data_IF_016480014157
#
_entry.id   IF_016480014157
#
_cell.length_a   1.000
_cell.length_b   1.000
_cell.length_c   1.000
_cell.angle_alpha   90.00
_cell.angle_beta   90.00
_cell.angle_gamma   90.00
#
_symmetry.space_group_name_H-M   'P 1'
#
loop_
_entity.id
_entity.type
_entity.pdbx_description
1 polymer ?
#
# COMPACT_ATOMS: atom_id res chain seq x y z
N UNK A 1 -22.58 19.83 -5.32
CA UNK A 1 -21.75 18.88 -5.35
C UNK A 1 -20.37 18.94 -6.29
N UNK A 2 -18.85 19.28 -6.07
CA UNK A 2 -18.35 19.00 -7.16
C UNK A 2 -18.21 17.47 -7.89
N UNK A 3 -18.21 17.50 -9.44
CA UNK A 3 -18.38 16.19 -9.96
C UNK A 3 -17.10 15.98 -9.59
N UNK A 4 -17.07 14.10 -9.24
CA UNK A 4 -15.93 13.32 -9.15
C UNK A 4 -15.46 13.02 -10.20
N UNK A 5 -14.16 13.05 -10.68
CA UNK A 5 -13.71 12.32 -11.89
C UNK A 5 -12.73 11.42 -11.44
N UNK A 6 -11.84 10.48 -12.78
CA UNK A 6 -10.81 9.56 -12.22
C UNK A 6 -9.89 9.80 -11.15
N UNK A 7 -9.39 11.39 -11.82
CA UNK A 7 -8.38 11.55 -11.07
C UNK A 7 -8.99 12.43 -9.45
N UNK A 8 -9.69 12.52 -9.21
CA UNK A 8 -10.01 13.35 -8.15
C UNK A 8 -9.28 12.47 -6.89
N UNK A 9 -9.03 13.44 -5.62
CA UNK A 9 -8.10 11.85 -4.59
C UNK A 9 -8.97 13.11 -3.47
N UNK A 10 -8.41 12.71 -2.57
CA UNK A 10 -8.76 12.67 -1.23
C UNK A 10 -7.53 12.83 0.09
N UNK A 11 -7.38 13.81 0.77
CA UNK A 11 -6.33 14.39 1.66
C UNK A 11 -6.43 13.32 2.65
N UNK A 12 -5.27 12.20 3.01
CA UNK A 12 -5.15 11.42 4.27
C UNK A 12 -5.46 12.31 5.48
N UNK A 13 -6.10 11.89 6.61
CA UNK A 13 -6.30 12.10 7.74
C UNK A 13 -4.84 11.56 8.67
N UNK A 14 -4.24 12.83 9.33
CA UNK A 14 -2.98 12.68 10.33
C UNK A 14 -1.88 12.49 9.69
N UNK A 15 -2.07 12.82 8.10
CA UNK A 15 -0.44 12.56 7.27
C UNK A 15 0.04 14.28 7.07
N UNK A 16 1.32 13.99 8.13
CA UNK A 16 2.24 15.41 8.07
C UNK A 16 2.39 15.47 6.88
N UNK A 17 3.03 14.69 5.67
CA UNK A 17 3.62 15.01 4.50
C UNK A 17 2.38 14.89 3.54
N UNK A 18 1.03 15.56 3.67
CA UNK A 18 0.05 16.14 3.29
C UNK A 18 -0.23 15.37 1.94
N UNK A 19 -0.14 13.79 2.27
CA UNK A 19 -0.42 12.67 0.62
C UNK A 19 -1.59 12.54 0.70
N UNK A 20 -2.38 13.02 -0.42
CA UNK A 20 -3.61 12.86 -1.00
C UNK A 20 -4.05 11.40 -1.67
N UNK A 21 -4.74 10.64 -1.58
CA UNK A 21 -5.41 9.21 -2.25
C UNK A 21 -6.25 9.53 -3.09
N UNK A 22 -6.05 8.83 -4.22
CA UNK A 22 -6.68 9.05 -5.43
C UNK A 22 -8.09 8.26 -5.03
N UNK A 23 -9.31 8.92 -5.25
CA UNK A 23 -10.89 8.21 -4.79
C UNK A 23 -10.97 7.01 -5.95
N UNK A 24 -10.62 6.55 -6.98
CA UNK A 24 -10.42 5.72 -7.65
C UNK A 24 -9.71 4.53 -7.97
N UNK A 25 -8.86 3.53 -7.15
CA UNK A 25 -8.33 2.57 -7.70
C UNK A 25 -8.39 1.75 -8.46
N UNK A 26 -7.47 0.60 -8.69
CA UNK A 26 -7.29 -0.32 -9.44
C UNK A 26 -6.86 -1.66 -8.79
N UNK A 27 -8.08 -2.29 -8.27
CA UNK A 27 -7.25 -3.63 -7.50
C UNK A 27 -6.75 -4.85 -8.88
N UNK A 28 -5.82 -5.85 -8.02
CA UNK A 28 -4.97 -6.44 -9.27
C UNK A 28 -5.35 -8.04 -8.30
N UNK A 29 -6.26 -8.16 -7.14
CA UNK A 29 -6.62 -9.45 -6.41
C UNK A 29 -6.65 -10.70 -7.75
N UNK A 30 -6.35 -11.91 -7.81
CA UNK A 30 -6.73 -12.70 -8.84
C UNK A 30 -6.47 -12.29 -10.52
N UNK A 31 -5.15 -11.49 -10.56
CA UNK A 31 -5.03 -11.20 -11.50
C UNK A 31 -3.19 -11.72 -11.70
N UNK A 32 -2.69 -12.65 -12.35
CA UNK A 32 -1.36 -13.14 -12.38
C UNK A 32 0.13 -13.12 -13.93
N UNK A 33 0.60 -13.08 -13.47
CA UNK A 33 1.94 -13.44 -15.13
C UNK A 33 1.17 -11.84 -15.57
N UNK A 34 1.63 -12.53 -16.99
CA UNK A 34 1.52 -11.15 -17.65
C UNK A 34 0.00 -10.34 -17.63
N UNK A 35 -1.04 -11.08 -17.65
CA UNK A 35 -2.58 -10.36 -17.31
C UNK A 35 -2.45 -9.63 -16.01
N UNK A 36 -1.86 -9.31 -15.50
CA UNK A 36 -1.71 -8.44 -14.14
C UNK A 36 -0.84 -7.34 -15.00
N UNK A 37 0.28 -7.61 -15.53
CA UNK A 37 1.08 -6.53 -16.47
C UNK A 37 -0.02 -5.96 -17.19
N UNK A 38 -0.39 -6.52 -18.12
CA UNK A 38 -1.27 -6.12 -19.49
C UNK A 38 -2.64 -5.19 -18.72
N UNK A 39 -3.17 -5.89 -17.53
CA UNK A 39 -4.53 -5.14 -17.26
C UNK A 39 -3.77 -3.75 -16.68
N UNK A 40 -2.72 -3.67 -15.67
CA UNK A 40 -2.28 -2.45 -14.99
C UNK A 40 -1.82 -1.73 -16.18
N UNK A 41 -0.76 -2.10 -17.14
CA UNK A 41 -0.90 -1.06 -18.14
C UNK A 41 -2.49 -0.20 -18.86
N UNK A 42 -3.39 -1.63 -18.87
CA UNK A 42 -4.45 -0.98 -19.58
C UNK A 42 -5.12 0.30 -18.73
N UNK A 43 -5.26 -0.26 -17.16
CA UNK A 43 -5.72 0.64 -16.55
C UNK A 43 -5.04 1.83 -15.82
N UNK A 44 -3.87 2.21 -16.32
CA UNK A 44 -3.05 3.50 -16.57
C UNK A 44 -3.48 4.27 -18.10
N UNK A 45 -3.61 3.63 -18.97
CA UNK A 45 -3.96 4.04 -20.25
C UNK A 45 -5.48 4.58 -20.17
N UNK A 46 -6.06 3.94 -19.34
CA UNK A 46 -7.42 4.56 -18.85
C UNK A 46 -7.76 5.95 -17.95
N UNK A 47 -6.31 5.96 -17.50
CA UNK A 47 -6.24 7.03 -16.82
C UNK A 47 -6.41 6.72 -15.09
N UNK A 48 -6.18 5.75 -14.70
CA UNK A 48 -6.22 5.48 -13.24
C UNK A 48 -5.21 5.52 -12.32
N UNK A 49 -4.91 6.10 -11.51
CA UNK A 49 -3.63 6.77 -11.02
C UNK A 49 -3.55 6.03 -9.61
N UNK A 50 -4.34 4.98 -9.40
CA UNK A 50 -3.77 4.29 -8.33
C UNK A 50 -4.05 3.08 -8.48
N UNK A 51 -3.24 1.91 -7.97
CA UNK A 51 -3.24 0.57 -8.25
C UNK A 51 -2.79 0.21 -6.86
N UNK A 52 -3.52 -0.91 -6.55
CA UNK A 52 -3.68 -1.65 -5.16
C UNK A 52 -3.50 -2.91 -5.53
N UNK A 53 -2.54 -3.78 -4.64
CA UNK A 53 -2.03 -4.56 -4.46
C UNK A 53 -1.73 -5.10 -3.09
N UNK A 54 -1.32 -6.35 -3.29
CA UNK A 54 -1.11 -7.24 -1.59
C UNK A 54 0.15 -8.48 -1.94
N UNK A 55 0.71 -8.06 -0.62
CA UNK A 55 1.91 -9.81 -0.24
C UNK A 55 0.97 -10.73 -0.85
N UNK A 56 -0.28 -10.91 -0.02
CA UNK A 56 -1.08 -12.26 -0.53
C UNK A 56 -1.73 -12.59 -1.97
N UNK A 57 -1.51 -11.20 -2.67
CA UNK A 57 -1.70 -11.57 -4.58
C UNK A 57 -0.64 -12.31 -5.23
N UNK A 58 0.24 -11.90 -4.60
CA UNK A 58 2.18 -12.76 -5.53
C UNK A 58 2.12 -12.08 -6.46
N UNK A 59 1.90 -10.88 -7.35
CA UNK A 59 1.87 -10.21 -8.31
C UNK A 59 2.75 -8.71 -8.21
N UNK A 60 3.34 -8.85 -7.30
CA UNK A 60 3.75 -7.48 -6.80
C UNK A 60 4.92 -7.00 -8.18
N UNK A 61 5.52 -7.92 -8.19
CA UNK A 61 6.79 -7.70 -9.24
C UNK A 61 5.93 -7.31 -10.82
N UNK A 62 4.53 -7.76 -11.08
CA UNK A 62 4.25 -7.68 -12.12
C UNK A 62 3.87 -6.20 -12.22
N UNK A 63 2.87 -5.84 -11.06
CA UNK A 63 2.48 -4.50 -10.88
C UNK A 63 3.62 -3.34 -10.72
N UNK A 64 4.76 -3.91 -10.22
CA UNK A 64 6.38 -3.03 -10.41
C UNK A 64 6.88 -2.72 -11.79
N UNK A 65 7.06 -3.78 -12.54
CA UNK A 65 7.31 -4.02 -13.92
C UNK A 65 6.47 -3.54 -14.75
N UNK A 66 5.24 -3.21 -14.82
CA UNK A 66 3.85 -2.45 -15.74
C UNK A 66 4.53 -0.83 -15.26
N UNK A 67 3.98 -0.54 -14.01
CA UNK A 67 4.32 0.91 -13.78
C UNK A 67 6.13 1.14 -14.22
N UNK A 68 6.97 0.65 -14.01
CA UNK A 68 8.48 1.16 -14.50
C UNK A 68 8.26 1.10 -16.32
N UNK A 69 7.66 0.21 -16.55
CA UNK A 69 7.31 0.22 -17.78
C UNK A 69 7.08 1.57 -18.67
N UNK A 70 5.80 1.98 -18.39
CA UNK A 70 5.04 3.15 -18.30
C UNK A 70 5.68 4.63 -17.83
N UNK A 71 6.63 4.03 -17.13
CA UNK A 71 7.23 5.86 -16.87
C UNK A 71 8.74 5.83 -17.82
N UNK A 72 9.15 5.05 -17.96
CA UNK A 72 10.05 4.40 -19.31
C UNK A 72 9.60 4.53 -20.64
N UNK A 73 8.55 4.36 -20.91
CA UNK A 73 7.67 4.93 -22.30
C UNK A 73 7.68 6.20 -22.15
N UNK A 74 7.83 7.43 -20.74
CA UNK A 74 7.06 8.22 -20.74
C UNK A 74 5.94 9.15 -20.94
N UNK A 75 5.02 8.21 -20.57
CA UNK A 75 3.68 8.15 -19.98
C UNK A 75 3.13 9.02 -19.26
N UNK A 76 4.33 8.60 -17.64
CA UNK A 76 3.64 9.21 -16.71
C UNK A 76 5.20 9.47 -15.90
N UNK A 77 5.54 9.81 -14.45
CA UNK A 77 6.08 9.96 -13.74
C UNK A 77 5.76 9.21 -12.48
N UNK A 78 6.76 8.83 -11.58
CA UNK A 78 6.51 7.72 -10.11
C UNK A 78 5.77 8.48 -9.37
N UNK A 79 5.47 9.72 -8.96
CA UNK A 79 4.46 10.82 -8.66
C UNK A 79 3.40 10.82 -9.28
N UNK A 80 3.23 10.70 -10.50
CA UNK A 80 1.50 10.47 -11.02
C UNK A 80 0.96 9.32 -10.41
N UNK A 81 1.31 8.09 -10.42
CA UNK A 81 0.95 6.97 -9.56
C UNK A 81 0.77 6.41 -7.97
N UNK A 82 -0.07 6.22 -7.79
CA UNK A 82 -0.11 6.14 -5.96
C UNK A 82 -0.42 4.57 -6.04
N UNK A 83 0.79 3.80 -5.44
CA UNK A 83 0.81 2.43 -5.20
C UNK A 83 0.22 1.74 -3.57
N UNK A 84 -0.31 1.00 -3.87
CA UNK A 84 -0.87 0.35 -2.39
C UNK A 84 -0.37 -0.57 -2.33
N UNK A 85 0.57 -1.32 -0.89
CA UNK A 85 0.46 -2.77 -0.74
C UNK A 85 -0.02 -2.96 0.72
N UNK A 86 -0.25 -4.39 1.15
CA UNK A 86 -0.68 -4.58 2.20
C UNK A 86 0.06 -6.00 2.97
N UNK A 87 0.95 -5.89 3.86
CA UNK A 87 1.39 -7.45 4.47
C UNK A 87 0.16 -7.63 5.46
N UNK A 88 0.10 -9.21 5.22
CA UNK A 88 -0.56 -10.15 6.04
C UNK A 88 -0.17 -10.57 7.48
N UNK A 89 0.44 -11.55 7.35
CA UNK A 89 0.74 -11.96 8.81
C UNK A 89 3.19 -11.09 8.61
N UNK A 90 3.38 -11.62 10.07
CA UNK A 90 4.36 -11.74 10.55
C UNK A 90 5.10 -12.55 9.75
N UNK A 91 6.63 -12.36 9.36
CA UNK A 91 7.34 -13.33 9.00
C UNK A 91 8.32 -14.22 10.19
N UNK A 92 7.90 -15.37 10.20
CA UNK A 92 9.25 -16.27 10.83
C UNK A 92 10.26 -15.72 11.05
N UNK A 93 10.67 -15.26 11.71
CA UNK A 93 12.20 -15.03 12.72
C UNK A 93 12.36 -13.57 13.06
N UNK A 94 11.21 -13.14 13.09
CA UNK A 94 10.64 -12.12 14.56
C UNK A 94 10.45 -10.67 13.39
N UNK A 95 10.48 -9.59 14.42
CA UNK A 95 10.20 -8.05 13.64
C UNK A 95 11.18 -7.70 12.71
N UNK A 96 12.35 -7.80 12.79
CA UNK A 96 13.63 -7.34 11.55
C UNK A 96 12.87 -8.28 10.70
N UNK A 97 12.63 -9.82 10.52
CA UNK A 97 12.22 -10.24 9.27
C UNK A 97 10.84 -9.99 8.92
N UNK A 98 9.90 -9.58 9.51
CA UNK A 98 8.60 -8.83 9.11
C UNK A 98 8.97 -7.58 8.23
N UNK A 99 9.93 -6.40 8.61
CA UNK A 99 10.18 -5.73 8.30
C UNK A 99 10.69 -5.80 7.09
N UNK A 100 12.20 -6.82 6.70
CA UNK A 100 13.04 -7.27 5.84
C UNK A 100 11.63 -7.84 4.62
N UNK A 101 10.36 -8.35 4.60
CA UNK A 101 9.67 -8.92 4.17
C UNK A 101 8.88 -7.89 3.68
N UNK A 102 8.56 -6.68 4.26
CA UNK A 102 7.71 -5.62 4.09
C UNK A 102 8.88 -4.56 2.93
N UNK A 103 9.81 -4.60 2.99
CA UNK A 103 10.99 -3.74 2.37
C UNK A 103 11.11 -3.84 1.26
N UNK A 104 11.33 -5.48 1.11
CA UNK A 104 11.51 -6.65 -0.33
C UNK A 104 10.11 -6.59 -1.16
N UNK A 105 8.42 -6.08 -0.72
CA UNK A 105 7.57 -5.65 -1.73
C UNK A 105 7.78 -4.32 -1.72
N UNK A 106 8.23 -3.02 -1.22
CA UNK A 106 8.36 -1.76 -1.57
C UNK A 106 9.37 -2.07 -2.82
N UNK A 107 10.84 -2.68 -2.91
CA UNK A 107 11.34 -2.99 -3.66
C UNK A 107 11.05 -3.56 -5.18
N UNK A 108 9.87 -4.59 -5.08
CA UNK A 108 9.26 -5.25 -6.02
C UNK A 108 8.06 -4.20 -6.62
N UNK A 109 7.55 -3.54 -5.93
CA UNK A 109 6.69 -2.28 -6.43
C UNK A 109 7.30 -1.26 -7.05
N UNK A 110 8.39 -0.07 -6.13
CA UNK A 110 8.92 0.72 -6.48
C UNK A 110 10.18 0.77 -7.31
N UNK A 111 10.83 -0.28 -7.66
CA UNK A 111 11.48 -0.71 -7.91
C UNK A 111 13.05 -0.12 -7.19
N UNK A 112 14.25 -0.14 -7.10
CA UNK A 112 15.23 -0.32 -6.29
C UNK A 112 15.59 1.58 -5.81
N UNK A 113 15.68 1.70 -4.39
CA UNK A 113 15.52 2.75 -3.68
C UNK A 113 14.19 3.44 -3.86
N UNK A 114 13.05 2.78 -4.36
CA UNK A 114 11.64 3.49 -4.49
C UNK A 114 11.08 3.19 -3.47
N UNK A 115 9.89 3.77 -3.30
CA UNK A 115 8.70 3.30 -2.20
C UNK A 115 7.40 3.06 -2.84
N UNK A 116 6.69 3.43 -1.81
CA UNK A 116 4.90 2.84 -2.11
C UNK A 116 3.98 4.16 -1.09
N UNK A 117 3.58 4.03 -1.78
CA UNK A 117 2.67 5.50 -1.63
C UNK A 117 1.99 5.24 0.24
N UNK A 118 0.88 3.71 -0.31
CA UNK A 118 0.31 3.85 0.78
C UNK A 118 0.45 2.18 1.66
N UNK A 119 1.25 1.76 2.94
CA UNK A 119 1.52 0.10 3.14
C UNK A 119 0.68 0.01 4.05
N UNK A 120 -0.07 -0.96 3.93
CA UNK A 120 -1.45 -1.43 4.68
C UNK A 120 -0.97 -2.76 5.51
N UNK A 121 -1.63 -2.89 6.79
CA UNK A 121 -1.83 -4.08 7.54
C UNK A 121 -3.19 -5.23 7.03
N UNK A 122 -2.71 -6.16 6.16
CA UNK A 122 -4.13 -6.30 5.31
C UNK A 122 -5.22 -6.86 6.23
N UNK A 123 -4.84 -7.47 7.25
CA UNK A 123 -6.05 -7.95 8.06
C UNK A 123 -5.96 -7.95 9.72
N UNK A 124 -6.64 -7.85 10.61
CA UNK A 124 -6.33 -7.60 12.01
C UNK A 124 -5.63 -8.91 12.90
N UNK A 125 -5.83 -10.21 11.82
CA UNK A 125 -5.38 -11.84 12.46
C UNK A 125 -5.95 -11.71 13.71
N UNK A 126 -5.82 -12.50 14.48
CA UNK A 126 -6.35 -13.32 15.89
C UNK A 126 -5.21 -12.86 17.03
N UNK A 127 -4.38 -12.57 16.89
CA UNK A 127 -3.04 -12.27 17.74
C UNK A 127 -2.44 -10.67 18.01
N UNK A 128 -2.74 -10.07 19.19
CA UNK A 128 -2.79 -9.37 18.94
C UNK A 128 -1.01 -8.33 18.65
N UNK A 129 -0.21 -9.52 19.01
CA UNK A 129 1.51 -9.43 18.86
C UNK A 129 1.57 -9.88 17.48
N UNK A 130 1.23 -9.83 16.62
CA UNK A 130 1.20 -10.21 15.44
C UNK A 130 0.78 -8.97 14.76
N UNK A 131 -0.38 -8.02 14.85
CA UNK A 131 -0.84 -6.46 14.53
C UNK A 131 0.43 -5.49 15.15
N UNK A 132 1.23 -6.08 16.69
CA UNK A 132 1.89 -4.71 16.66
C UNK A 132 3.26 -5.40 16.14
N UNK A 133 3.54 -6.30 15.70
CA UNK A 133 5.04 -6.82 14.99
C UNK A 133 4.63 -6.47 13.49
N UNK A 134 3.72 -6.15 13.27
CA UNK A 134 3.18 -5.69 11.38
C UNK A 134 3.33 -4.06 11.44
N UNK A 135 2.47 -3.76 12.68
CA UNK A 135 2.58 -2.17 12.30
C UNK A 135 3.88 -1.66 12.84
N UNK A 136 4.88 -2.34 13.72
CA UNK A 136 6.22 -1.47 14.03
C UNK A 136 6.93 -1.68 12.60
N UNK A 137 6.79 -2.71 11.92
CA UNK A 137 7.41 -2.70 10.46
C UNK A 137 7.29 -1.91 9.45
N UNK A 138 5.81 -1.44 9.68
CA UNK A 138 5.36 -0.24 8.98
C UNK A 138 5.73 1.07 9.07
N UNK A 139 5.88 0.94 10.65
CA UNK A 139 6.06 2.70 11.31
C UNK A 139 7.73 2.74 10.58
N UNK A 140 8.62 1.21 10.84
CA UNK A 140 10.02 1.90 10.21
C UNK A 140 10.12 1.97 8.87
N UNK A 141 9.36 1.33 7.87
CA UNK A 141 8.93 2.05 6.62
C UNK A 141 8.03 3.49 6.36
N UNK A 142 7.85 3.65 7.49
CA UNK A 142 7.36 5.28 6.91
C UNK A 142 8.64 6.25 7.20
N UNK A 143 8.85 5.73 8.51
CA UNK A 143 10.40 6.67 9.46
C UNK A 143 11.08 6.63 8.56
N UNK A 144 11.79 6.05 7.11
CA UNK A 144 12.76 5.89 5.85
C UNK A 144 11.97 6.45 4.85
N UNK A 145 10.98 6.77 4.77
CA UNK A 145 10.45 7.16 3.15
C UNK A 145 10.08 6.03 2.78
N UNK A 146 9.93 4.78 2.82
CA UNK A 146 9.78 4.13 1.52
C UNK A 146 8.31 3.72 2.02
N UNK A 147 7.77 4.14 2.82
CA UNK A 147 5.77 4.06 2.54
C UNK A 147 5.54 5.90 3.38
N UNK A 148 4.93 6.16 2.23
CA UNK A 148 4.37 7.78 2.79
C UNK A 148 3.39 7.49 3.53
N UNK A 149 2.39 6.96 3.62
CA UNK A 149 1.09 6.40 4.16
C UNK A 149 1.39 5.30 4.93
N UNK A 150 0.65 5.13 6.50
CA UNK A 150 0.74 3.57 7.00
C UNK A 150 -0.87 3.52 7.04
N UNK A 151 -1.27 2.57 7.01
CA UNK A 151 -2.78 2.32 7.52
C UNK A 151 -3.65 0.85 8.06
N UNK A 152 -4.48 0.21 7.76
CA UNK A 152 -4.65 -1.01 8.08
C UNK A 152 -5.83 -1.21 6.94
N UNK A 153 -6.20 -2.49 7.21
CA UNK A 153 -7.20 -2.72 6.37
C UNK A 153 -8.36 -3.79 7.28
N UNK A 154 -9.52 -3.80 6.95
CA UNK A 154 -10.45 -4.87 7.78
C UNK A 154 -10.59 -4.66 9.45
N UNK A 155 -10.26 -3.43 9.98
CA UNK A 155 -9.94 -3.24 11.09
C UNK A 155 -11.27 -2.75 11.74
N UNK A 156 -11.76 -3.65 13.32
CA UNK A 156 -12.81 -3.17 13.88
C UNK A 156 -12.10 -1.83 14.71
N UNK A 157 -13.32 -0.92 14.79
CA UNK A 157 -12.92 0.25 16.11
C UNK A 157 -12.50 -0.43 17.30
N UNK A 158 -12.26 -1.84 18.17
CA UNK A 158 -11.80 -2.01 18.80
C UNK A 158 -10.29 -2.64 18.50
N UNK A 159 -10.21 -2.83 17.47
CA UNK A 159 -8.33 -3.07 16.93
C UNK A 159 -7.40 -1.72 16.59
N UNK A 160 -8.74 -0.65 16.23
CA UNK A 160 -8.18 0.63 16.38
C UNK A 160 -7.55 1.21 17.52
N UNK A 161 -8.66 1.24 18.83
CA UNK A 161 -8.24 1.44 20.20
C UNK A 161 -7.43 0.37 20.61
N UNK A 162 -7.15 -0.42 20.39
CA UNK A 162 -6.16 -1.30 20.98
C UNK A 162 -4.43 -0.99 20.23
N UNK A 163 -4.64 -0.34 19.32
CA UNK A 163 -3.28 0.22 18.84
C UNK A 163 -2.63 1.31 19.30
N UNK A 164 -3.35 2.14 20.32
CA UNK A 164 -2.88 3.35 21.02
C UNK A 164 -1.73 2.77 22.27
N UNK A 165 -2.01 1.09 22.88
CA UNK A 165 -1.27 0.59 23.56
C UNK A 165 0.06 0.22 22.77
N UNK A 166 0.62 0.29 21.49
CA UNK A 166 1.87 0.03 21.34
C UNK A 166 2.30 0.87 19.68
N UNK A 167 1.25 1.38 19.23
CA UNK A 167 1.61 2.47 17.65
C UNK A 167 1.84 3.80 18.30
N UNK A 168 3.15 4.07 17.71
CA UNK A 168 4.16 5.21 17.86
C UNK A 168 2.91 6.38 16.85
N UNK A 169 2.79 5.80 16.12
CA UNK A 169 1.90 6.59 14.63
C UNK A 169 0.21 6.13 14.62
N UNK A 170 -0.56 6.96 15.39
CA UNK A 170 -1.81 6.70 15.69
C UNK A 170 -2.60 8.09 15.89
N UNK A 171 -3.85 7.79 15.34
CA UNK A 171 -4.89 6.89 14.50
C UNK A 171 -4.00 6.30 12.91
N UNK A 172 -4.52 5.21 12.30
CA UNK A 172 -3.87 5.08 11.34
C UNK A 172 -4.36 5.89 10.17
N UNK A 173 -3.86 5.99 9.13
CA UNK A 173 -4.23 7.29 8.21
C UNK A 173 -5.38 6.46 7.26
N UNK A 174 -5.04 5.46 6.91
CA UNK A 174 -6.54 4.38 6.10
C UNK A 174 -6.97 3.19 7.23
N UNK A 175 -8.06 3.22 7.08
CA UNK A 175 -8.64 1.99 7.24
C UNK A 175 -9.20 1.14 5.96
N UNK A 176 -9.06 0.23 4.98
CA UNK A 176 -9.25 -0.10 3.78
C UNK A 176 -10.91 -1.42 4.51
N UNK A 177 -11.93 -0.72 3.67
CA UNK A 177 -13.02 -1.95 4.59
C UNK A 177 -13.81 -2.86 2.76
N UNK A 178 -13.98 -3.96 2.53
CA UNK A 178 -14.53 -4.55 2.05
C UNK A 178 -16.09 -4.44 2.29
N UNK A 179 -17.17 -3.78 1.10
CA UNK A 179 -18.19 -3.74 1.03
C UNK A 179 -18.88 -4.54 0.54
#
# INVERSE_FOLDING_TARGET
MPQLTIQSAAPLANNPNGVSIPRLGFGVYQLYSKSCTDAVLAALDAGYRHIDSAQLYRNESEVGAAVQRAIAAGQLRREDVFLTNKIRNPVPGGPEMTYQSALESVHKLGGDGGYVDLFLVHIPGTKREAREEMWQALEKLYAEGKAKAIGVSNFRPQHIEEMKEYAQIWPPQVNQLEV
#
